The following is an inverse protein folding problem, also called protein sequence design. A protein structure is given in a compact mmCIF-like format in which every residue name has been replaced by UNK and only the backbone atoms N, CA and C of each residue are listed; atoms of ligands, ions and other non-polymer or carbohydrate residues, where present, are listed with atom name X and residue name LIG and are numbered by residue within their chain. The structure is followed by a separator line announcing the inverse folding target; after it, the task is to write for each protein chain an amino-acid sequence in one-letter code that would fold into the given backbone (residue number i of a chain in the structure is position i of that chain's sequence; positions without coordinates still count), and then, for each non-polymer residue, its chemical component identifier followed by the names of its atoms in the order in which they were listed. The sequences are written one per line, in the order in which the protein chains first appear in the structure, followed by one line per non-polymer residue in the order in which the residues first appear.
data_IF_462142617788
#
_entry.id   IF_462142617788
#
_cell.length_a   1.000
_cell.length_b   1.000
_cell.length_c   1.000
_cell.angle_alpha   90.00
_cell.angle_beta   90.00
_cell.angle_gamma   90.00
#
_symmetry.space_group_name_H-M   'P 1'
#
loop_
_entity.id
_entity.type
_entity.pdbx_description
1 polymer ?
#
# COMPACT_ATOMS: atom_id res chain seq x y z
N UNK A 1 26.77 -10.52 14.01
CA UNK A 1 26.81 -9.50 14.58
C UNK A 1 24.90 -8.98 14.68
N UNK A 2 24.28 -7.91 15.75
CA UNK A 2 22.92 -7.66 15.30
C UNK A 2 23.20 -5.82 14.71
N UNK A 3 22.07 -6.48 13.52
CA UNK A 3 22.29 -4.69 12.66
C UNK A 3 20.84 -4.53 13.44
N UNK A 4 20.30 -2.92 13.87
CA UNK A 4 19.31 -2.17 14.20
C UNK A 4 19.60 -0.47 13.53
N UNK A 5 18.36 -0.96 13.01
CA UNK A 5 18.21 0.06 12.30
C UNK A 5 16.52 1.05 13.38
N UNK A 6 16.91 2.54 12.86
CA UNK A 6 15.55 3.00 13.83
C UNK A 6 15.23 4.11 12.90
N UNK A 7 14.03 3.88 12.66
CA UNK A 7 13.18 4.66 11.60
C UNK A 7 12.40 5.55 12.34
N UNK A 8 12.06 7.25 12.19
CA UNK A 8 11.65 8.01 12.68
C UNK A 8 9.73 7.73 12.61
N UNK A 9 9.99 6.94 11.19
CA UNK A 9 8.19 6.48 10.26
C UNK A 9 8.36 5.34 9.99
N UNK A 10 7.69 4.43 9.93
CA UNK A 10 7.56 3.11 9.25
C UNK A 10 7.59 3.59 7.95
N UNK A 11 8.78 2.81 7.00
CA UNK A 11 8.53 2.86 5.80
C UNK A 11 8.08 1.38 5.09
N UNK A 12 8.24 1.15 3.80
CA UNK A 12 8.42 -0.11 2.92
C UNK A 12 8.99 -1.36 3.46
N UNK A 13 8.49 -2.20 4.35
CA UNK A 13 9.31 -3.63 4.69
C UNK A 13 9.39 -5.12 3.87
N UNK A 14 9.26 -4.50 3.00
CA UNK A 14 9.36 -5.56 1.46
C UNK A 14 10.66 -6.19 1.78
N UNK A 15 11.82 -5.79 2.12
CA UNK A 15 12.98 -6.27 2.60
C UNK A 15 13.14 -7.34 4.07
N UNK A 16 12.34 -7.09 4.92
CA UNK A 16 12.50 -7.18 5.93
C UNK A 16 11.37 -9.11 5.78
N UNK A 17 10.01 -8.82 5.31
CA UNK A 17 9.46 -9.34 4.94
C UNK A 17 10.03 -11.27 3.84
N UNK A 18 10.71 -10.43 2.99
CA UNK A 18 11.33 -11.13 2.08
C UNK A 18 12.48 -11.70 3.01
N UNK A 19 13.78 -11.56 3.85
CA UNK A 19 14.61 -11.53 4.86
C UNK A 19 13.99 -12.66 5.04
N UNK A 20 13.13 -12.29 6.15
CA UNK A 20 12.37 -13.67 6.87
C UNK A 20 11.98 -14.75 6.15
N UNK A 21 11.31 -15.10 5.07
CA UNK A 21 10.85 -16.00 4.39
C UNK A 21 12.14 -16.59 3.36
N UNK A 22 13.20 -16.22 3.36
CA UNK A 22 14.61 -17.07 2.97
C UNK A 22 15.11 -17.55 4.29
N UNK A 23 14.37 -16.71 5.39
CA UNK A 23 15.05 -17.92 6.92
C UNK A 23 16.12 -17.08 7.90
N UNK A 24 15.96 -15.59 7.50
CA UNK A 24 16.74 -14.76 8.12
C UNK A 24 15.78 -14.47 9.67
N UNK A 25 16.57 -14.15 10.79
CA UNK A 25 15.88 -13.37 11.72
C UNK A 25 15.76 -12.01 12.17
N UNK A 26 14.75 -11.44 11.67
CA UNK A 26 14.64 -10.08 11.35
C UNK A 26 13.15 -9.74 12.60
N UNK A 27 13.72 -8.85 13.34
CA UNK A 27 12.72 -8.60 14.29
C UNK A 27 12.13 -6.92 14.16
N UNK A 28 11.15 -7.07 14.00
CA UNK A 28 10.46 -5.24 14.32
C UNK A 28 9.18 -5.31 15.64
N UNK A 29 9.48 -3.91 16.11
CA UNK A 29 9.22 -3.14 17.27
C UNK A 29 9.22 -2.05 17.18
N UNK A 30 7.76 -1.34 17.61
CA UNK A 30 7.92 0.12 17.80
C UNK A 30 8.41 0.44 19.04
N UNK A 31 8.54 1.44 19.34
CA UNK A 31 9.45 2.01 20.54
C UNK A 31 7.82 2.85 20.95
N UNK A 32 8.38 3.18 22.27
CA UNK A 32 7.51 3.96 23.10
C UNK A 32 7.06 5.35 22.56
N UNK A 33 8.33 6.03 22.06
CA UNK A 33 8.02 7.14 21.20
C UNK A 33 7.81 7.02 19.44
N UNK A 34 7.16 5.84 19.41
CA UNK A 34 6.40 5.62 18.11
C UNK A 34 7.77 5.04 16.91
N UNK A 35 8.72 4.91 17.07
CA UNK A 35 9.79 4.88 16.38
C UNK A 35 9.48 3.72 15.71
N UNK A 36 10.31 2.92 14.35
CA UNK A 36 10.14 1.60 14.35
C UNK A 36 11.52 1.37 14.25
N UNK A 37 11.92 0.25 15.35
CA UNK A 37 13.17 -1.03 15.23
C UNK A 37 13.22 -2.09 14.30
N UNK A 38 14.09 -1.95 13.63
CA UNK A 38 13.61 -2.90 12.83
C UNK A 38 15.60 -4.04 13.40
N UNK A 39 15.45 -5.24 13.85
CA UNK A 39 16.71 -5.89 14.25
C UNK A 39 17.17 -6.85 13.22
N UNK A 40 18.19 -7.24 13.31
CA UNK A 40 18.56 -8.12 11.66
C UNK A 40 20.22 -8.85 12.31
N UNK A 41 19.81 -10.09 12.76
CA UNK A 41 20.73 -10.82 13.16
C UNK A 41 21.42 -11.60 12.35
N UNK A 42 23.01 -11.32 12.05
CA UNK A 42 23.82 -11.18 10.87
C UNK A 42 24.31 -13.10 11.26
N UNK A 43 24.72 -13.38 9.72
CA UNK A 43 24.96 -14.63 9.87
C UNK A 43 24.27 -15.93 9.21
N UNK A 44 22.47 -15.34 8.94
CA UNK A 44 21.81 -16.40 9.37
C UNK A 44 22.01 -17.04 7.88
N UNK A 45 22.02 -18.16 7.63
CA UNK A 45 21.97 -19.39 6.63
C UNK A 45 20.68 -19.21 5.86
N UNK A 46 20.52 -18.25 4.68
CA UNK A 46 19.23 -18.08 4.17
C UNK A 46 18.85 -19.56 2.78
N UNK A 47 17.50 -19.60 2.99
CA UNK A 47 17.51 -20.87 1.85
C UNK A 47 16.55 -20.22 0.88
N UNK A 48 17.08 -20.98 -0.53
CA UNK A 48 16.31 -20.56 -1.55
C UNK A 48 14.89 -21.16 -2.02
N UNK A 49 14.30 -20.09 -1.86
CA UNK A 49 12.48 -20.26 -1.74
C UNK A 49 11.69 -19.79 -3.24
N UNK A 50 10.80 -20.28 -3.45
CA UNK A 50 9.80 -20.07 -4.57
C UNK A 50 9.33 -18.83 -4.13
N UNK A 51 9.84 -17.81 -4.94
CA UNK A 51 8.88 -16.43 -5.19
C UNK A 51 7.93 -16.37 -6.07
N UNK A 52 6.62 -16.13 -5.49
CA UNK A 52 5.75 -14.99 -6.88
C UNK A 52 5.68 -13.60 -6.72
N UNK A 53 6.33 -12.74 -7.37
CA UNK A 53 5.48 -11.37 -7.09
C UNK A 53 4.54 -10.82 -7.36
N UNK A 54 4.37 -10.26 -5.72
CA UNK A 54 3.09 -9.46 -6.32
C UNK A 54 3.04 -8.61 -6.64
N UNK A 55 1.65 -8.27 -7.97
CA UNK A 55 1.31 -7.39 -8.47
C UNK A 55 1.49 -6.05 -7.54
N UNK A 56 1.71 -4.59 -8.51
CA UNK A 56 2.56 -3.45 -7.51
C UNK A 56 0.87 -2.60 -7.41
N UNK A 57 0.66 -2.40 -6.47
CA UNK A 57 -0.63 -1.22 -6.17
C UNK A 57 -0.57 0.18 -6.73
N UNK A 58 0.38 0.61 -6.98
CA UNK A 58 0.64 1.88 -7.92
C UNK A 58 0.40 1.59 -9.60
N UNK A 59 0.55 0.65 -9.91
CA UNK A 59 0.06 -0.09 -11.41
C UNK A 59 -1.38 -0.32 -11.54
N UNK A 60 -1.74 -1.25 -10.32
CA UNK A 60 -3.23 -1.65 -10.17
C UNK A 60 -4.24 0.05 -9.94
N UNK A 61 -3.79 0.68 -9.26
CA UNK A 61 -4.10 1.85 -9.01
C UNK A 61 -4.93 2.56 -10.65
N UNK A 62 -4.64 2.41 -11.06
CA UNK A 62 -5.02 3.51 -12.96
C UNK A 62 -6.45 2.63 -12.91
N UNK A 63 -6.16 1.13 -12.97
CA UNK A 63 -7.22 0.34 -13.29
C UNK A 63 -8.56 0.26 -12.50
N UNK A 64 -8.12 0.61 -10.71
CA UNK A 64 -9.34 0.69 -9.69
C UNK A 64 -9.28 2.14 -9.77
N UNK A 65 -9.16 2.70 -9.99
CA UNK A 65 -9.99 4.03 -10.29
C UNK A 65 -10.78 4.38 -11.71
N UNK A 66 -10.26 3.95 -12.98
CA UNK A 66 -11.07 3.40 -14.16
C UNK A 66 -12.25 3.04 -13.48
N UNK A 67 -12.28 1.96 -12.93
CA UNK A 67 -13.54 0.57 -12.73
C UNK A 67 -14.29 2.07 -11.74
N UNK A 68 -14.16 2.35 -10.84
CA UNK A 68 -15.04 2.90 -9.74
C UNK A 68 -15.82 3.74 -10.65
N UNK A 69 -14.84 5.02 -11.42
CA UNK A 69 -15.60 6.10 -12.04
C UNK A 69 -16.28 5.54 -13.42
N UNK A 70 -16.34 4.64 -13.95
CA UNK A 70 -16.77 3.94 -15.11
C UNK A 70 -18.28 3.52 -15.32
N UNK A 71 -19.05 4.16 -15.42
CA UNK A 71 -20.31 3.52 -15.19
C UNK A 71 -20.61 2.06 -15.45
N UNK A 72 -21.41 1.24 -14.91
CA UNK A 72 -21.37 -0.15 -15.00
C UNK A 72 -20.43 -1.07 -14.61
N UNK A 73 -19.08 -0.17 -14.43
CA UNK A 73 -17.91 -1.38 -14.19
C UNK A 73 -18.16 -2.47 -13.41
N UNK A 74 -18.02 -3.32 -13.50
CA UNK A 74 -17.68 -4.39 -12.09
C UNK A 74 -16.31 -5.55 -13.03
N UNK A 75 -15.28 -5.86 -12.18
CA UNK A 75 -13.77 -5.82 -12.53
C UNK A 75 -13.07 -6.49 -11.79
N UNK A 76 -12.46 -7.70 -11.82
CA UNK A 76 -11.34 -8.35 -10.50
C UNK A 76 -9.77 -8.16 -11.02
N UNK A 77 -9.52 -7.24 -10.38
CA UNK A 77 -7.62 -6.93 -10.25
C UNK A 77 -6.88 -7.68 -9.45
N UNK A 78 -6.44 -8.79 -10.17
CA UNK A 78 -5.85 -10.22 -9.36
C UNK A 78 -4.43 -9.80 -8.85
N UNK A 79 -4.08 -10.69 -7.86
CA UNK A 79 -2.85 -10.67 -7.32
C UNK A 79 -2.32 -9.73 -6.71
N UNK A 80 -2.69 -8.81 -6.25
CA UNK A 80 -2.57 -7.20 -6.05
C UNK A 80 -2.01 -7.28 -4.24
N UNK A 81 -0.57 -6.60 -3.90
CA UNK A 81 -0.12 -6.79 -2.71
C UNK A 81 -0.84 -5.81 -2.03
N UNK A 82 -0.71 -6.18 -0.80
CA UNK A 82 -1.53 -5.99 0.58
C UNK A 82 -0.89 -5.60 1.75
N UNK A 83 0.27 -5.31 0.73
CA UNK A 83 1.49 -4.47 2.01
C UNK A 83 0.71 -2.93 2.82
N UNK A 84 0.36 -3.35 3.76
CA UNK A 84 -0.17 -1.92 4.72
C UNK A 84 0.16 -0.64 4.78
N UNK A 85 2.07 -0.71 4.23
CA UNK A 85 2.75 0.35 4.17
C UNK A 85 2.59 0.98 2.55
N UNK A 86 1.30 0.43 1.83
CA UNK A 86 1.50 0.81 0.03
C UNK A 86 -0.22 0.94 -0.15
N UNK A 87 -1.10 0.64 1.24
CA UNK A 87 -2.48 0.37 1.01
C UNK A 87 -3.35 1.81 1.05
N UNK A 88 -2.43 3.22 1.23
CA UNK A 88 -3.33 4.31 1.27
C UNK A 88 -4.01 5.24 0.52
N UNK A 89 -3.92 4.50 -0.68
CA UNK A 89 -5.17 4.98 -2.10
C UNK A 89 -6.17 3.95 -1.58
N UNK A 90 -6.00 2.76 -1.81
CA UNK A 90 -7.11 1.80 -1.33
C UNK A 90 -7.99 2.01 -0.46
N UNK A 91 -7.45 2.39 0.95
CA UNK A 91 -7.91 2.58 2.22
C UNK A 91 -9.10 4.28 1.91
N UNK A 92 -8.19 5.72 1.18
CA UNK A 92 -8.79 6.63 0.51
C UNK A 92 -9.98 6.28 -0.15
N UNK A 93 -9.81 5.92 -1.38
CA UNK A 93 -10.95 5.25 -2.17
C UNK A 93 -12.19 4.61 -1.65
N UNK A 94 -11.72 3.73 -0.49
CA UNK A 94 -12.91 3.11 -0.02
C UNK A 94 -13.45 4.11 1.21
N UNK A 95 -12.95 4.93 1.75
CA UNK A 95 -13.71 6.07 2.48
C UNK A 95 -14.28 6.90 1.28
N UNK A 96 -13.58 7.71 0.52
CA UNK A 96 -14.52 8.07 -0.77
C UNK A 96 -15.53 7.91 -1.04
N UNK A 97 -15.85 6.65 -0.92
CA UNK A 97 -17.20 5.84 -0.82
C UNK A 97 -17.55 4.63 -2.21
N UNK A 98 -15.52 4.12 -2.45
CA UNK A 98 -15.56 3.48 -3.57
C UNK A 98 -15.89 1.44 -3.33
N UNK A 99 -16.67 1.10 -4.11
CA UNK A 99 -16.83 -0.77 -3.54
C UNK A 99 -15.52 -0.99 -4.40
N UNK A 100 -14.80 -1.59 -2.95
CA UNK A 100 -13.58 -2.08 -3.26
C UNK A 100 -13.70 -3.34 -2.42
N UNK A 101 -13.69 -4.55 -2.86
CA UNK A 101 -13.74 -5.82 -1.80
C UNK A 101 -12.45 -6.30 -2.15
N UNK A 102 -11.65 -6.98 -1.06
CA UNK A 102 -10.61 -8.00 -1.07
C UNK A 102 -10.79 -9.59 -1.13
N UNK A 103 -10.58 -9.63 -1.91
CA UNK A 103 -11.04 -10.96 -2.20
C UNK A 103 -10.24 -12.35 -2.58
N UNK A 104 -10.18 -13.48 -1.70
CA UNK A 104 -9.36 -14.43 -2.14
C UNK A 104 -7.46 -13.87 -1.82
N UNK A 105 -8.14 -13.40 -0.21
CA UNK A 105 -6.77 -13.33 0.77
C UNK A 105 -5.77 -14.43 0.82
N UNK A 106 -4.63 -14.34 0.49
CA UNK A 106 -3.33 -14.81 0.78
C UNK A 106 -2.17 -14.62 1.34
N UNK A 107 -1.08 -15.74 1.31
CA UNK A 107 0.52 -15.38 1.12
C UNK A 107 1.11 -15.97 0.57
N UNK A 108 1.76 -15.01 -0.76
CA UNK A 108 2.34 -15.47 -1.63
C UNK A 108 3.76 -14.69 -1.55
N UNK A 109 5.13 -16.02 -1.49
CA UNK A 109 6.34 -15.65 -0.86
C UNK A 109 6.64 -14.91 0.02
N UNK A 110 5.80 -14.74 1.40
CA UNK A 110 6.12 -13.50 2.65
C UNK A 110 5.38 -12.50 1.91
N UNK A 111 4.87 -12.50 1.21
CA UNK A 111 3.69 -11.06 1.42
C UNK A 111 2.30 -11.53 0.95
N UNK A 112 1.43 -10.41 1.81
CA UNK A 112 0.13 -10.96 1.70
C UNK A 112 -0.33 -10.18 0.48
N UNK A 113 -1.23 -10.86 -0.19
CA UNK A 113 -1.84 -10.75 -1.75
C UNK A 113 -3.52 -10.82 -1.89
N UNK A 114 -3.93 -9.97 -2.43
CA UNK A 114 -5.59 -10.46 -2.44
C UNK A 114 -6.47 -9.97 -3.88
N UNK A 115 -6.97 -10.57 -4.96
CA UNK A 115 -7.40 -10.06 -5.62
C UNK A 115 -8.89 -8.72 -5.19
N UNK A 116 -8.82 -8.07 -6.13
CA UNK A 116 -9.53 -6.58 -5.59
C UNK A 116 -10.60 -6.72 -6.70
N UNK A 117 -11.69 -7.05 -6.39
CA UNK A 117 -13.24 -6.89 -6.82
C UNK A 117 -13.80 -5.33 -6.66
N UNK A 118 -13.67 -4.65 -7.89
CA UNK A 118 -13.83 -3.12 -7.77
C UNK A 118 -15.14 -3.04 -8.95
N UNK A 119 -16.15 -2.02 -8.53
CA UNK A 119 -17.54 -1.78 -8.87
C UNK A 119 -17.51 -0.17 -8.88
N UNK A 120 -18.32 0.35 -10.34
CA UNK A 120 -18.43 1.21 -10.12
C UNK A 120 -19.15 1.88 -8.83
N UNK A 121 -19.09 3.35 -8.62
CA UNK A 121 -19.46 4.25 -7.58
C UNK A 121 -19.50 5.69 -7.24
N UNK A 122 -20.31 5.73 -6.80
CA UNK A 122 -20.90 7.49 -6.93
C UNK A 122 -19.28 7.64 -5.85
N UNK A 123 -18.45 8.57 -5.85
CA UNK A 123 -17.01 9.26 -5.21
C UNK A 123 -17.56 10.36 -4.31
N UNK A 124 -17.56 10.63 -3.00
CA UNK A 124 -17.40 11.75 -2.76
C UNK A 124 -16.19 12.12 -1.87
N UNK A 125 -15.76 13.50 -1.89
CA UNK A 125 -14.70 14.20 -1.30
C UNK A 125 -14.64 14.23 0.13
N UNK A 126 -13.20 13.92 0.32
CA UNK A 126 -12.69 13.79 1.52
C UNK A 126 -11.42 14.40 2.09
N UNK A 127 -11.21 14.66 3.08
CA UNK A 127 -9.28 15.48 3.72
C UNK A 127 -8.68 13.83 3.87
N UNK A 128 -7.80 13.91 2.90
CA UNK A 128 -6.88 12.45 2.93
C UNK A 128 -5.96 13.58 3.98
N UNK A 129 -5.69 12.78 5.09
CA UNK A 129 -4.87 12.73 6.52
C UNK A 129 -3.04 12.76 5.99
N UNK A 130 -2.24 14.10 6.66
CA UNK A 130 -1.35 13.85 5.82
C UNK A 130 0.07 13.10 6.69
N UNK A 131 -0.45 11.78 7.46
CA UNK A 131 -0.13 10.97 8.29
C UNK A 131 -0.02 9.46 6.98
N UNK A 132 -1.20 9.78 6.34
CA UNK A 132 -1.33 8.94 5.11
C UNK A 132 -0.32 9.02 3.91
N UNK A 133 0.12 10.15 3.32
CA UNK A 133 0.94 10.51 2.40
C UNK A 133 2.13 9.73 2.03
N UNK A 134 3.20 8.98 3.21
CA UNK A 134 4.11 7.98 3.14
C UNK A 134 3.42 6.94 2.06
N UNK A 135 2.15 6.13 2.69
CA UNK A 135 1.50 4.89 2.25
C UNK A 135 1.15 5.05 0.87
N UNK A 136 1.04 6.18 0.23
CA UNK A 136 0.53 6.55 -1.19
C UNK A 136 1.21 8.30 -2.20
N UNK A 137 2.39 7.84 -2.03
CA UNK A 137 3.05 9.05 -2.37
C UNK A 137 2.97 9.24 -3.96
N UNK A 138 2.58 8.16 -4.79
CA UNK A 138 2.90 7.54 -5.66
C UNK A 138 1.36 7.90 -6.27
N UNK A 139 0.73 7.68 -5.39
CA UNK A 139 -1.06 7.64 -6.34
C UNK A 139 -1.53 9.02 -6.26
N UNK A 140 -1.02 9.66 -5.62
CA UNK A 140 -1.47 11.13 -5.60
C UNK A 140 -2.24 11.61 -6.92
N UNK A 141 -1.41 11.67 -8.15
CA UNK A 141 -1.69 11.37 -9.57
C UNK A 141 -3.10 11.44 -9.63
N UNK A 142 -3.21 9.69 -9.45
CA UNK A 142 -4.41 9.04 -10.15
C UNK A 142 -5.56 9.28 -9.05
N UNK A 143 -5.07 9.81 -8.04
CA UNK A 143 -6.58 10.07 -6.89
C UNK A 143 -6.09 11.43 -7.17
N UNK A 144 -6.04 12.27 -7.80
CA UNK A 144 -6.90 13.53 -8.18
C UNK A 144 -7.56 13.44 -9.49
N UNK A 145 -7.86 12.51 -10.10
CA UNK A 145 -8.47 12.05 -11.57
C UNK A 145 -9.89 11.38 -10.08
N UNK A 146 -9.62 10.41 -9.73
CA UNK A 146 -10.68 10.31 -8.56
C UNK A 146 -11.58 11.48 -8.10
N UNK A 147 -11.04 12.32 -7.63
CA UNK A 147 -11.31 13.42 -6.31
C UNK A 147 -11.96 14.42 -7.65
N UNK A 148 -11.78 14.57 -8.66
CA UNK A 148 -12.26 15.49 -10.17
C UNK A 148 -13.48 14.45 -10.26
N UNK A 149 -13.86 13.23 -10.09
CA UNK A 149 -15.13 12.67 -10.45
C UNK A 149 -16.07 12.80 -9.32
N UNK A 150 -15.66 13.01 -8.21
CA UNK A 150 -16.78 12.70 -6.56
C UNK A 150 -17.04 13.82 -6.44
N UNK A 151 -18.00 13.71 -6.03
CA UNK A 151 -19.16 15.04 -4.99
C UNK A 151 -18.40 16.16 -3.70
N UNK A 152 -17.88 17.36 -4.31
CA UNK A 152 -17.48 17.97 -3.42
C UNK A 152 -16.11 18.35 -3.31
N UNK A 153 -14.87 18.85 -2.48
CA UNK A 153 -14.13 19.34 -2.58
C UNK A 153 -12.94 18.19 -2.12
N UNK A 154 -12.18 17.45 -1.94
CA UNK A 154 -11.15 16.68 -1.60
C UNK A 154 -9.80 17.02 -1.11
N UNK A 155 -9.78 17.18 -0.01
CA UNK A 155 -7.72 17.85 0.30
C UNK A 155 -6.98 17.09 0.89
N UNK A 156 -6.09 17.03 -0.02
CA UNK A 156 -4.96 16.69 0.21
C UNK A 156 -3.87 16.94 1.01
N UNK A 157 -3.88 16.29 2.49
CA UNK A 157 -2.83 16.98 3.19
C UNK A 157 -1.20 15.92 3.36
N UNK A 158 -0.58 17.27 3.93
CA UNK A 158 1.11 16.76 3.80
C UNK A 158 1.63 15.81 2.69
N UNK A 159 1.04 16.79 1.25
CA UNK A 159 1.89 16.23 -0.02
C UNK A 159 3.14 17.00 -0.61
N UNK A 160 3.85 17.48 0.83
CA UNK A 160 5.01 18.89 -0.01
C UNK A 160 5.98 17.58 -0.32
N UNK A 161 6.27 16.19 -0.70
CA UNK A 161 6.93 15.58 -1.43
C UNK A 161 7.02 15.91 -2.44
N UNK A 162 5.70 15.84 -2.92
CA UNK A 162 5.10 16.02 -4.17
C UNK A 162 6.13 16.62 -5.35
N UNK A 163 6.16 17.76 -4.73
CA UNK A 163 7.15 19.33 -4.91
C UNK A 163 8.46 18.85 -5.76
N UNK A 164 8.76 17.84 -5.21
CA UNK A 164 10.67 17.31 -5.74
C UNK A 164 10.35 16.30 -6.16
N UNK A 165 9.25 15.51 -6.49
CA UNK A 165 9.37 14.66 -7.25
C UNK A 165 9.76 14.96 -8.62
N UNK A 166 9.78 13.69 -9.42
CA UNK A 166 9.52 14.40 -11.03
C UNK A 166 8.00 14.84 -11.55
#
# INVERSE_FOLDING_TARGET
GITEIIEPHASRDHSESMLRYFGADVQQNIADDGRHIIRLQGEAELHGRQIVVPRDPSSAAFGIVAALITPQSDVIIPGISMNPLRNGLLDTLIEMGGSIERVNERDEGGERVADLHVKSSQLHAIEVPASRAASMIDEYPILSVAAAAATGTTYMLGVAELRVKE
#
